data_IF_482407107196
#
_entry.id   IF_482407107196
#
_cell.length_a   1.000
_cell.length_b   1.000
_cell.length_c   1.000
_cell.angle_alpha   90.00
_cell.angle_beta   90.00
_cell.angle_gamma   90.00
#
_symmetry.space_group_name_H-M   'P 1'
#
loop_
_entity.id
_entity.type
_entity.pdbx_description
1 polymer ?
#
# COMPACT_ATOMS: atom_id res chain seq x y z
N UNK A 1 -11.34 4.34 11.43
CA UNK A 1 -11.35 4.84 10.49
C UNK A 1 -10.98 4.22 9.64
N UNK A 2 -10.62 4.17 7.96
CA UNK A 2 -9.55 3.57 7.06
C UNK A 2 -9.18 4.71 6.28
N UNK A 3 -8.03 5.05 6.04
CA UNK A 3 -7.68 6.00 4.97
C UNK A 3 -7.16 5.41 3.94
N UNK A 4 -7.65 5.53 2.37
CA UNK A 4 -7.15 5.12 1.02
C UNK A 4 -5.66 5.21 1.04
N UNK A 5 -4.63 4.80 1.12
CA UNK A 5 -3.68 5.11 0.48
C UNK A 5 -2.93 5.11 -0.77
N UNK A 6 -3.15 3.93 -1.50
CA UNK A 6 -2.73 3.93 -2.51
C UNK A 6 -3.89 2.76 -3.52
N UNK A 7 -3.66 2.16 -4.98
CA UNK A 7 -4.34 1.13 -5.51
C UNK A 7 -2.91 0.87 -6.40
N UNK A 8 -2.97 -0.45 -5.98
CA UNK A 8 -1.96 -1.32 -6.85
C UNK A 8 -3.10 -1.87 -8.19
N UNK A 9 -1.86 -2.14 -9.22
CA UNK A 9 -2.58 -2.79 -10.35
C UNK A 9 -1.30 -3.55 -11.04
N UNK A 10 -1.55 -4.73 -11.34
CA UNK A 10 -0.63 -5.73 -12.07
C UNK A 10 -0.30 -5.69 -13.39
N UNK A 11 1.07 -5.52 -13.86
CA UNK A 11 0.79 -5.22 -15.37
C UNK A 11 1.23 -6.43 -15.90
N UNK A 12 1.23 -6.23 -17.18
CA UNK A 12 1.47 -7.58 -18.31
C UNK A 12 2.63 -8.40 -17.65
N UNK A 13 3.66 -7.87 -16.85
CA UNK A 13 4.73 -8.26 -16.74
C UNK A 13 4.87 -8.71 -15.34
N UNK A 14 3.69 -9.16 -14.47
CA UNK A 14 3.92 -9.21 -13.25
C UNK A 14 4.16 -7.98 -12.16
N UNK A 15 4.36 -6.90 -12.47
CA UNK A 15 4.77 -5.69 -11.81
C UNK A 15 3.81 -4.84 -11.01
N UNK A 16 3.79 -4.66 -10.08
CA UNK A 16 2.86 -3.66 -9.39
C UNK A 16 2.93 -2.23 -9.78
N UNK A 17 1.79 -1.63 -10.27
CA UNK A 17 1.80 -0.57 -10.57
C UNK A 17 1.38 0.68 -9.49
N UNK A 18 1.75 1.11 -8.56
CA UNK A 18 1.42 1.57 -7.41
C UNK A 18 0.73 3.14 -7.70
N UNK A 19 -1.52 3.05 -7.75
CA UNK A 19 -1.42 4.79 -7.95
C UNK A 19 -1.94 4.65 -6.68
N UNK A 20 -1.14 6.13 -5.96
CA UNK A 20 -1.15 6.81 -4.23
C UNK A 20 -2.14 8.02 -4.38
N UNK A 21 -2.88 7.83 -3.02
CA UNK A 21 -3.34 9.26 -2.75
C UNK A 21 -2.52 10.32 -2.93
N UNK A 22 -3.66 11.64 -3.50
CA UNK A 22 -2.41 12.63 -3.18
C UNK A 22 -1.66 13.23 -2.11
N UNK A 23 -2.39 12.57 -0.69
CA UNK A 23 -1.67 13.33 0.75
C UNK A 23 -0.02 12.13 0.47
N UNK A 24 -0.13 10.77 0.08
CA UNK A 24 0.63 9.76 0.62
C UNK A 24 2.08 10.54 -0.63
N UNK A 25 3.21 10.45 0.01
CA UNK A 25 4.69 10.74 -1.16
C UNK A 25 5.24 9.05 -1.73
N UNK A 26 5.79 9.89 -1.98
CA UNK A 26 6.84 8.77 -2.98
C UNK A 26 7.85 7.87 -2.12
N UNK A 27 8.04 8.69 -0.51
CA UNK A 27 9.11 8.22 -0.14
C UNK A 27 8.40 7.47 0.80
N UNK A 28 6.93 7.53 1.06
CA UNK A 28 6.18 6.60 1.85
C UNK A 28 5.56 5.31 1.39
N UNK A 29 5.65 5.37 -0.41
CA UNK A 29 5.54 4.30 -1.29
C UNK A 29 6.72 3.64 -1.21
N UNK A 30 8.05 3.89 -1.69
CA UNK A 30 8.96 3.22 -1.44
C UNK A 30 9.39 2.50 0.13
N UNK A 31 8.63 2.36 0.93
CA UNK A 31 8.58 2.03 2.28
C UNK A 31 7.78 0.99 2.02
N UNK A 32 6.46 1.29 2.09
CA UNK A 32 5.60 0.26 1.38
C UNK A 32 6.24 -0.92 0.44
N UNK A 33 7.00 -0.56 -0.80
CA UNK A 33 7.13 -1.53 -1.80
C UNK A 33 8.63 -2.29 -1.38
N UNK A 34 9.27 -1.77 -0.29
CA UNK A 34 10.58 -2.33 0.35
C UNK A 34 10.31 -3.76 1.56
N UNK A 35 8.86 -2.86 2.45
CA UNK A 35 8.28 -3.86 3.58
C UNK A 35 7.35 -4.76 3.07
N UNK A 36 7.78 -6.17 4.35
CA UNK A 36 7.08 -7.37 3.88
C UNK A 36 5.48 -6.84 4.14
N UNK A 37 4.44 -7.27 3.48
CA UNK A 37 3.22 -7.74 3.80
C UNK A 37 2.32 -7.93 4.93
N UNK A 38 3.21 -8.38 5.59
CA UNK A 38 3.09 -9.34 6.78
C UNK A 38 3.46 -8.17 8.42
N UNK A 39 4.25 -7.62 7.76
CA UNK A 39 5.03 -6.34 8.82
C UNK A 39 3.75 -5.06 8.53
N UNK A 40 3.63 -5.18 6.96
CA UNK A 40 2.52 -3.92 7.09
C UNK A 40 1.30 -4.07 7.30
N UNK A 41 0.61 -5.37 7.61
CA UNK A 41 -0.13 -5.40 7.95
C UNK A 41 -0.71 -5.31 9.99
N UNK A 42 0.50 -6.06 10.25
CA UNK A 42 0.84 -5.82 11.26
C UNK A 42 0.63 -4.51 12.01
N UNK A 43 0.91 -3.49 11.45
CA UNK A 43 1.05 -1.63 11.51
C UNK A 43 -0.33 -1.28 11.31
N UNK A 44 -0.75 -2.20 10.87
CA UNK A 44 -2.43 -1.69 10.05
C UNK A 44 -3.12 -0.95 8.61
N UNK A 45 -1.74 -1.89 7.99
CA UNK A 45 -2.51 -1.37 6.71
C UNK A 45 -3.56 -2.32 6.21
N UNK A 46 -4.17 -2.45 5.37
CA UNK A 46 -5.11 -3.93 4.75
C UNK A 46 -5.22 -3.63 3.45
N UNK A 47 -4.78 -4.47 3.04
CA UNK A 47 -5.34 -5.11 0.85
C UNK A 47 -5.81 -5.50 1.13
N UNK A 48 -6.91 -5.20 0.39
CA UNK A 48 -8.00 -5.40 -0.56
C UNK A 48 -7.74 -6.17 -1.93
N UNK A 49 -8.10 -7.19 -1.99
CA UNK A 49 -8.05 -7.51 -3.44
C UNK A 49 -8.64 -7.06 -4.14
N UNK A 50 -8.40 -6.59 -5.49
CA UNK A 50 -9.76 -5.95 -6.56
C UNK A 50 -9.43 -7.44 -7.73
N UNK A 51 -10.51 -7.51 -7.97
CA UNK A 51 -11.28 -8.49 -9.21
C UNK A 51 -12.21 -7.66 -9.62
N UNK A 52 -11.86 -7.61 -11.21
CA UNK A 52 -12.55 -7.08 -12.25
C UNK A 52 -13.32 -8.05 -12.56
N UNK A 53 -14.45 -8.29 -12.97
CA UNK A 53 -14.78 -8.95 -13.58
C UNK A 53 -15.34 -9.58 -15.33
N UNK A 54 -15.70 -7.99 -15.51
CA UNK A 54 -15.35 -7.87 -17.42
C UNK A 54 -14.08 -7.88 -17.56
N UNK A 55 -12.92 -7.98 -17.11
CA UNK A 55 -11.22 -8.05 -17.28
C UNK A 55 -10.85 -8.61 -16.42
N UNK A 56 -10.53 -10.32 -16.56
CA UNK A 56 -10.20 -11.04 -15.50
C UNK A 56 -8.74 -10.98 -15.26
N UNK A 57 -7.84 -10.79 -16.56
CA UNK A 57 -6.48 -10.13 -16.82
C UNK A 57 -6.06 -8.60 -15.77
N UNK A 58 -7.00 -8.39 -15.50
CA UNK A 58 -6.93 -7.12 -14.67
C UNK A 58 -6.76 -7.78 -13.13
N UNK A 59 -5.44 -7.28 -12.32
CA UNK A 59 -5.61 -7.78 -10.83
C UNK A 59 -5.02 -6.92 -9.88
N UNK A 60 -4.70 -6.62 -8.67
CA UNK A 60 -4.74 -5.73 -8.12
C UNK A 60 -5.17 -5.06 -7.06
N UNK A 61 -4.39 -4.77 -5.91
CA UNK A 61 -5.00 -4.23 -4.36
C UNK A 61 -5.30 -2.60 -4.57
N UNK A 62 -6.52 -2.29 -3.29
CA UNK A 62 -6.69 -1.34 -2.51
C UNK A 62 -5.75 -1.76 -1.03
N UNK A 63 -5.21 -0.57 -1.47
CA UNK A 63 -4.59 -0.51 0.45
C UNK A 63 -5.06 0.48 0.93
N UNK A 64 -5.62 0.28 2.39
CA UNK A 64 -6.21 1.21 3.64
C UNK A 64 -4.76 1.40 4.33
N UNK A 65 -5.01 2.12 5.30
CA UNK A 65 -4.27 2.15 6.76
C UNK A 65 -5.33 2.32 7.83
N UNK A 66 -5.14 1.74 9.04
CA UNK A 66 -6.41 2.45 9.82
C UNK A 66 -5.82 2.65 10.79
N UNK A 67 -6.19 4.36 9.98
CA UNK A 67 -5.94 5.77 10.97
C UNK A 67 -5.95 6.85 10.00
N UNK A 68 -5.69 7.76 10.76
CA UNK A 68 -4.88 9.25 9.58
C UNK A 68 -3.49 8.85 8.73
N UNK A 69 -3.55 9.86 7.88
CA UNK A 69 -2.38 9.75 6.99
C UNK A 69 -1.21 9.96 8.12
N UNK A 70 -1.19 10.85 9.02
CA UNK A 70 -0.19 11.83 9.76
C UNK A 70 -0.06 10.71 10.77
N UNK A 71 -0.83 9.38 11.35
CA UNK A 71 -0.28 8.49 11.62
C UNK A 71 0.37 7.72 11.17
N UNK A 72 0.02 7.31 9.95
CA UNK A 72 0.51 6.36 8.99
C UNK A 72 2.19 6.98 8.68
N UNK A 73 2.17 8.18 8.17
CA UNK A 73 3.39 8.63 7.74
C UNK A 73 4.48 8.39 9.34
N UNK A 74 4.30 8.35 10.54
CA UNK A 74 5.04 8.15 11.93
C UNK A 74 5.15 6.37 11.91
N UNK A 75 4.08 5.59 11.49
CA UNK A 75 4.03 4.08 11.78
C UNK A 75 5.34 3.64 10.43
N UNK A 76 5.02 4.01 9.53
CA UNK A 76 5.94 4.00 7.94
C UNK A 76 7.60 4.65 8.70
N UNK A 77 8.04 5.71 8.95
CA UNK A 77 9.30 5.92 9.67
C UNK A 77 9.68 5.17 10.81
N UNK A 78 8.81 4.46 11.65
CA UNK A 78 9.61 3.74 12.33
C UNK A 78 9.89 2.25 12.02
N UNK A 79 9.16 1.59 10.66
CA UNK A 79 9.32 0.54 10.13
C UNK A 79 10.78 0.46 9.25
N UNK A 80 10.90 1.97 8.48
CA UNK A 80 12.51 2.38 8.28
C UNK A 80 13.12 2.25 9.27
N UNK A 81 12.93 2.73 10.16
CA UNK A 81 13.94 3.11 11.51
C UNK A 81 14.99 1.00 11.71
N UNK A 82 13.57 0.65 12.19
CA UNK A 82 14.33 -0.97 12.18
C UNK A 82 14.66 -1.72 11.24
N UNK A 83 14.62 -1.08 9.91
CA UNK A 83 15.56 -2.09 9.04
C UNK A 83 16.73 -1.44 8.97
N UNK A 84 17.37 -0.52 9.69
CA UNK A 84 19.02 0.03 10.01
C UNK A 84 19.63 -0.26 11.06
#
# INVERSE_FOLDING_TARGET
>A
MRTLVATTLINDKGKEIYCMARKVTDQQINILRNTSRDELEAAGFTFIKMLSLEYPNIKGNVIFYEGHLDEMAKTLKNIEKNYI
#
